data_IF_526178317810
#
_entry.id   IF_526178317810
#
_cell.length_a   1.000
_cell.length_b   1.000
_cell.length_c   1.000
_cell.angle_alpha   90.00
_cell.angle_beta   90.00
_cell.angle_gamma   90.00
#
_symmetry.space_group_name_H-M   'P 1'
#
loop_
_entity.id
_entity.type
_entity.pdbx_description
1 polymer ?
#
# COMPACT_ATOMS: atom_id res chain seq x y z
N UNK A 1 12.73 31.48 2.13
CA UNK A 1 13.35 30.12 2.41
C UNK A 1 12.06 30.08 3.03
N UNK A 2 11.14 28.75 2.61
CA UNK A 2 10.50 28.41 3.21
C UNK A 2 10.56 27.37 3.87
N UNK A 3 10.63 27.04 5.01
CA UNK A 3 11.20 26.03 5.72
C UNK A 3 9.78 25.06 5.80
N UNK A 4 9.69 23.77 5.31
CA UNK A 4 9.63 22.71 4.99
C UNK A 4 9.28 22.21 6.60
N UNK A 5 8.37 22.60 7.02
CA UNK A 5 8.19 21.73 8.71
C UNK A 5 7.74 20.44 8.73
N UNK A 6 8.25 19.79 9.10
CA UNK A 6 8.34 18.50 9.65
C UNK A 6 6.46 18.02 10.15
N UNK A 7 6.19 17.62 9.16
CA UNK A 7 5.03 17.20 8.97
C UNK A 7 4.25 15.75 8.39
N UNK A 8 3.39 15.39 9.66
CA UNK A 8 3.04 13.59 9.05
C UNK A 8 1.45 13.88 8.27
N UNK A 9 1.90 13.34 7.53
CA UNK A 9 0.51 13.05 6.16
C UNK A 9 0.41 11.82 6.77
N UNK A 10 -1.40 11.42 5.93
CA UNK A 10 -2.07 10.70 6.01
C UNK A 10 -2.90 10.52 4.76
N UNK A 11 -2.42 9.24 3.98
CA UNK A 11 -3.05 9.11 2.72
C UNK A 11 -4.15 7.64 2.63
N UNK A 12 -4.88 7.70 1.77
CA UNK A 12 -5.69 6.52 2.06
C UNK A 12 -5.63 5.72 0.91
N UNK A 13 -5.09 4.43 1.04
CA UNK A 13 -4.42 3.61 0.42
C UNK A 13 -5.83 2.67 -0.32
N UNK A 14 -6.40 3.33 -1.27
CA UNK A 14 -7.37 2.50 -2.37
C UNK A 14 -7.16 1.17 -2.10
N UNK A 15 -8.52 0.31 -2.75
CA UNK A 15 -8.60 -1.52 -2.68
C UNK A 15 -7.30 -1.62 -3.58
N UNK A 16 -6.93 -2.79 -2.98
CA UNK A 16 -5.96 -3.55 -4.32
C UNK A 16 -6.94 -4.36 -4.62
N UNK A 17 -6.97 -4.06 -5.71
CA UNK A 17 -7.76 -5.32 -6.81
C UNK A 17 -7.33 -6.83 -6.66
N UNK A 18 -8.44 -7.72 -6.79
CA UNK A 18 -7.72 -8.91 -7.42
C UNK A 18 -7.42 -9.51 -9.10
N UNK A 19 -7.80 -8.99 -9.68
CA UNK A 19 -7.55 -8.48 -11.46
C UNK A 19 -6.36 -7.89 -11.21
N UNK A 20 -5.54 -8.09 -11.09
CA UNK A 20 -3.84 -7.67 -11.18
C UNK A 20 -3.12 -8.69 -11.90
N UNK A 21 -2.79 -8.78 -13.22
CA UNK A 21 -1.77 -8.92 -13.20
C UNK A 21 -0.60 -9.39 -12.92
N UNK A 22 0.03 -10.58 -12.79
CA UNK A 22 1.32 -11.09 -12.21
C UNK A 22 2.41 -9.39 -12.45
N UNK A 23 2.73 -9.56 -10.63
CA UNK A 23 3.08 -8.25 -10.40
C UNK A 23 4.79 -7.35 -11.71
N UNK A 24 5.18 -8.90 -12.82
CA UNK A 24 6.23 -8.42 -13.45
C UNK A 24 5.65 -7.14 -14.57
N UNK A 25 3.82 -7.56 -14.55
CA UNK A 25 3.45 -6.48 -15.79
C UNK A 25 2.64 -5.17 -15.40
N UNK A 26 2.18 -5.22 -14.17
CA UNK A 26 1.50 -3.98 -13.71
C UNK A 26 1.97 -3.32 -13.10
N UNK A 27 2.42 -1.67 -13.43
CA UNK A 27 3.14 -0.87 -12.75
C UNK A 27 3.04 -0.74 -10.93
N UNK A 28 1.54 -0.41 -10.74
CA UNK A 28 1.16 -0.10 -9.67
C UNK A 28 0.79 -1.20 -8.82
N UNK A 29 0.01 -2.58 -9.44
CA UNK A 29 -0.19 -3.28 -8.26
C UNK A 29 0.39 -4.39 -8.88
N UNK A 30 0.67 -5.26 -7.77
CA UNK A 30 0.99 -6.74 -8.19
C UNK A 30 0.35 -8.12 -7.18
N UNK A 31 0.54 -9.61 -7.13
CA UNK A 31 0.52 -10.18 -6.87
C UNK A 31 2.00 -11.18 -6.73
N UNK A 32 2.37 -11.69 -6.02
CA UNK A 32 3.73 -12.52 -6.03
C UNK A 32 3.42 -13.80 -5.02
N UNK A 33 3.98 -14.94 -5.62
CA UNK A 33 3.55 -16.20 -5.30
C UNK A 33 4.95 -16.64 -4.82
N UNK A 34 5.19 -16.85 -3.46
CA UNK A 34 6.23 -17.37 -2.77
C UNK A 34 6.85 -18.58 -2.70
N UNK A 35 7.94 -18.69 -2.95
CA UNK A 35 8.30 -20.51 -3.29
C UNK A 35 8.19 -21.44 -1.94
N UNK A 36 8.08 -21.06 -1.11
CA UNK A 36 7.51 -21.60 0.12
C UNK A 36 5.63 -21.24 0.66
N UNK A 37 4.97 -21.07 -0.56
CA UNK A 37 3.73 -21.43 -0.44
C UNK A 37 3.15 -19.60 0.21
N UNK A 38 3.93 -18.87 0.79
CA UNK A 38 3.16 -17.56 1.18
C UNK A 38 2.96 -16.70 -0.10
N UNK A 39 1.95 -15.83 0.14
CA UNK A 39 1.09 -14.81 -1.05
C UNK A 39 1.48 -13.88 -0.49
N UNK A 40 2.52 -12.93 -1.37
CA UNK A 40 2.29 -10.89 -1.57
C UNK A 40 1.54 -10.66 -2.54
N UNK A 41 0.78 -9.30 -2.09
CA UNK A 41 0.11 -8.63 -3.02
C UNK A 41 0.93 -7.15 -2.52
N UNK A 42 1.08 -6.37 -3.27
CA UNK A 42 1.29 -5.05 -3.56
C UNK A 42 1.10 -4.18 -4.21
N UNK A 43 1.00 -2.65 -3.83
CA UNK A 43 0.06 -1.50 -4.54
C UNK A 43 1.59 -0.39 -4.01
N UNK A 44 1.44 0.19 -5.18
CA UNK A 44 2.26 1.72 -5.51
C UNK A 44 1.68 2.98 -4.94
N UNK A 45 1.76 3.47 -4.10
CA UNK A 45 1.26 4.52 -3.52
C UNK A 45 2.31 5.95 -4.00
N UNK A 46 1.13 6.84 -4.36
CA UNK A 46 2.33 8.64 -4.92
C UNK A 46 1.75 9.60 -3.70
N UNK A 47 3.03 9.44 -2.98
CA UNK A 47 3.07 10.35 -1.93
C UNK A 47 2.85 12.00 -2.19
N UNK A 48 1.90 12.53 -1.05
CA UNK A 48 1.53 13.54 -1.27
C UNK A 48 2.24 14.93 -0.23
N UNK A 49 2.80 15.98 -0.97
CA UNK A 49 3.15 16.73 0.20
C UNK A 49 1.76 17.86 0.68
N UNK A 50 1.81 18.19 1.75
CA UNK A 50 1.37 19.32 2.58
C UNK A 50 0.01 20.38 1.48
N UNK A 51 0.53 20.64 0.16
CA UNK A 51 -0.68 21.35 -0.98
C UNK A 51 -1.50 20.21 -1.43
N UNK A 52 -1.87 18.80 -1.18
CA UNK A 52 -2.71 18.10 -1.70
C UNK A 52 -1.87 17.71 -2.86
N UNK A 53 -0.67 18.10 -3.52
CA UNK A 53 -0.12 17.76 -4.44
C UNK A 53 0.67 16.52 -4.74
N UNK A 54 1.29 15.81 -5.82
CA UNK A 54 2.09 14.64 -5.70
C UNK A 54 3.83 15.38 -4.72
N UNK A 55 4.59 14.64 -4.15
CA UNK A 55 5.65 15.01 -3.64
C UNK A 55 6.72 14.96 -5.08
N UNK A 56 7.09 16.11 -5.70
CA UNK A 56 7.94 15.96 -7.09
C UNK A 56 9.78 16.55 -6.90
N UNK A 57 10.71 15.72 -6.85
CA UNK A 57 12.09 16.33 -6.94
C UNK A 57 11.98 16.58 -5.74
N UNK A 58 12.05 16.20 -4.46
CA UNK A 58 12.17 16.55 -3.04
C UNK A 58 13.46 16.26 -2.69
N UNK A 59 14.44 17.33 -3.96
CA UNK A 59 15.79 17.56 -3.08
C UNK A 59 15.97 18.12 -1.54
N UNK A 60 16.24 17.11 -0.84
CA UNK A 60 16.43 17.78 0.50
C UNK A 60 15.84 16.95 1.67
N UNK A 61 14.74 16.59 1.82
CA UNK A 61 13.97 15.93 2.68
C UNK A 61 13.55 14.10 1.98
N UNK A 62 13.71 13.75 2.98
CA UNK A 62 13.20 12.16 3.26
C UNK A 62 11.92 11.81 3.68
N UNK A 63 11.20 10.64 2.65
CA UNK A 63 10.14 10.42 3.60
C UNK A 63 10.78 9.51 4.17
N UNK A 64 9.88 9.03 5.98
CA UNK A 64 10.59 8.69 6.69
C UNK A 64 9.20 7.67 7.52
N UNK A 65 9.14 6.96 8.21
CA UNK A 65 8.10 6.44 9.21
C UNK A 65 7.07 6.16 8.89
N UNK A 66 6.99 5.36 7.86
CA UNK A 66 5.77 4.49 6.75
C UNK A 66 4.92 3.77 8.18
N UNK A 67 3.54 4.02 8.05
CA UNK A 67 3.23 3.04 8.75
C UNK A 67 1.76 2.87 8.49
N UNK A 68 1.07 1.18 8.50
CA UNK A 68 0.32 1.51 7.91
C UNK A 68 -0.96 1.28 9.11
N UNK A 69 -2.19 1.27 8.66
CA UNK A 69 -3.76 1.08 9.56
C UNK A 69 -4.18 0.77 8.60
N UNK A 70 -5.48 -0.28 9.48
CA UNK A 70 -6.01 -1.18 8.35
C UNK A 70 -7.61 -1.16 9.13
N UNK A 71 -8.59 -0.95 8.16
CA UNK A 71 -9.70 -0.94 8.47
C UNK A 71 -9.99 -2.52 8.25
N UNK A 72 -9.95 -3.66 7.61
CA UNK A 72 -9.71 -4.31 7.13
C UNK A 72 -8.58 -5.22 6.96
N UNK A 73 -8.76 -6.89 6.88
CA UNK A 73 -7.51 -7.25 6.46
C UNK A 73 -7.92 -8.36 6.00
N UNK A 74 -6.70 -9.24 4.91
CA UNK A 74 -6.68 -10.65 4.59
C UNK A 74 -7.18 -11.65 5.21
N UNK A 75 -8.35 -12.50 4.92
CA UNK A 75 -8.05 -13.56 5.51
C UNK A 75 -8.99 -14.76 5.28
N UNK A 76 -9.30 -16.11 5.83
CA UNK A 76 -10.15 -17.43 4.79
C UNK A 76 -11.22 -16.88 5.24
N UNK A 77 -12.21 -17.83 4.54
CA UNK A 77 -13.17 -17.70 4.42
C UNK A 77 -14.04 -18.32 5.88
N UNK A 78 -13.00 -18.78 6.80
CA UNK A 78 -13.70 -18.30 8.20
C UNK A 78 -12.96 -17.62 9.17
N UNK A 79 -12.88 -16.32 8.69
CA UNK A 79 -12.01 -15.28 9.14
C UNK A 79 -10.78 -15.09 10.09
N UNK A 80 -10.39 -16.41 9.73
CA UNK A 80 -8.62 -16.84 10.56
C UNK A 80 -7.79 -15.32 9.33
N UNK A 81 -7.51 -14.81 9.70
CA UNK A 81 -6.39 -13.34 9.47
C UNK A 81 -5.24 -13.96 8.70
N UNK A 82 -4.79 -14.05 7.53
CA UNK A 82 -3.80 -14.52 7.18
C UNK A 82 -2.68 -13.11 6.97
N UNK A 83 -2.90 -12.23 7.17
CA UNK A 83 -1.54 -11.29 7.29
C UNK A 83 -1.22 -11.25 8.08
N UNK A 84 0.63 -11.71 7.75
CA UNK A 84 1.59 -12.19 8.86
C UNK A 84 2.36 -10.19 9.23
N UNK A 85 2.63 -10.15 8.23
CA UNK A 85 3.54 -8.65 8.35
C UNK A 85 2.98 -7.66 6.87
N UNK A 86 3.87 -6.90 6.62
CA UNK A 86 3.76 -5.65 5.89
C UNK A 86 5.13 -4.58 5.59
N UNK A 87 5.71 -4.70 4.31
CA UNK A 87 6.81 -3.74 4.31
C UNK A 87 6.57 -2.70 3.14
N UNK A 88 7.80 -2.03 3.13
CA UNK A 88 7.70 -0.41 2.69
C UNK A 88 8.81 -0.99 2.09
N UNK A 89 9.21 -0.26 0.41
CA UNK A 89 10.10 0.00 -0.39
C UNK A 89 9.80 1.04 -0.84
N UNK A 90 10.65 2.28 -0.80
CA UNK A 90 11.00 3.28 -1.45
C UNK A 90 11.07 3.42 -3.33
N UNK A 91 10.16 3.85 -3.74
CA UNK A 91 10.20 3.54 -5.47
C UNK A 91 9.90 4.93 -6.08
N UNK A 92 10.96 5.04 -6.52
CA UNK A 92 11.03 6.21 -7.78
C UNK A 92 10.41 6.21 -8.77
N UNK A 93 9.05 6.76 -9.39
CA UNK A 93 8.70 6.82 -10.63
C UNK A 93 8.85 8.37 -11.67
N UNK A 94 9.34 8.12 -12.29
CA UNK A 94 9.85 8.96 -13.39
C UNK A 94 8.33 9.34 -14.16
N UNK A 95 7.75 10.77 -13.69
CA UNK A 95 6.67 11.37 -14.95
C UNK A 95 7.45 12.16 -16.24
N UNK A 96 8.09 12.47 -16.11
CA UNK A 96 9.10 13.23 -17.08
C UNK A 96 10.42 12.64 -16.84
N UNK A 97 12.19 13.16 -17.86
CA UNK A 97 13.14 12.88 -17.13
C UNK A 97 13.32 14.03 -16.25
N UNK A 98 12.80 15.22 -16.06
CA UNK A 98 12.81 16.06 -14.90
C UNK A 98 12.50 16.29 -13.76
N UNK A 99 11.11 15.23 -13.99
CA UNK A 99 10.19 15.10 -12.71
C UNK A 99 10.54 13.84 -12.07
N UNK A 100 10.75 13.24 -10.86
CA UNK A 100 10.51 12.39 -10.46
C UNK A 100 9.51 12.55 -9.10
N UNK A 101 8.40 11.44 -9.17
CA UNK A 101 7.56 11.62 -7.89
C UNK A 101 8.25 10.67 -6.94
N UNK A 102 7.95 11.24 -5.71
CA UNK A 102 7.87 10.07 -4.77
C UNK A 102 7.16 9.03 -4.54
N UNK A 103 7.13 8.18 -4.62
CA UNK A 103 6.75 6.76 -4.24
C UNK A 103 6.64 5.85 -3.23
N UNK A 104 5.89 5.38 -2.63
CA UNK A 104 6.29 3.49 -1.74
C UNK A 104 5.58 2.65 -2.32
N UNK A 105 6.25 1.70 -2.77
CA UNK A 105 5.38 0.43 -2.47
C UNK A 105 5.33 -0.12 -1.02
N UNK A 106 3.87 -0.47 -0.76
CA UNK A 106 3.44 -1.48 0.67
C UNK A 106 3.25 -2.56 -0.47
N UNK A 107 3.91 -3.51 0.28
CA UNK A 107 3.97 -4.72 0.07
C UNK A 107 3.04 -6.03 1.36
N UNK A 108 2.20 -6.45 1.21
CA UNK A 108 1.24 -7.58 2.01
C UNK A 108 1.72 -8.43 1.80
N UNK A 109 2.51 -9.43 3.04
CA UNK A 109 2.78 -10.94 2.88
C UNK A 109 1.65 -12.00 3.91
N UNK A 110 0.97 -12.05 2.81
CA UNK A 110 -0.20 -13.38 3.79
C UNK A 110 0.83 -14.85 4.08
N UNK A 111 0.28 -15.31 4.63
CA UNK A 111 0.91 -17.11 5.09
C UNK A 111 -0.01 -17.78 3.76
N UNK A 112 -1.10 -17.30 3.06
CA UNK A 112 -1.41 -18.30 1.99
C UNK A 112 -2.07 -17.16 0.78
N UNK A 113 -2.63 -17.50 -0.30
CA UNK A 113 -3.80 -16.49 -1.29
C UNK A 113 -5.05 -16.28 -0.43
N UNK A 114 -5.59 -14.94 0.13
CA UNK A 114 -6.60 -14.51 0.65
C UNK A 114 -7.72 -14.38 0.03
N UNK A 115 -8.63 -15.38 0.73
CA UNK A 115 -10.16 -15.26 -0.11
C UNK A 115 -11.37 -14.19 0.13
N UNK A 116 -10.82 -13.92 1.42
CA UNK A 116 -11.94 -13.47 2.00
C UNK A 116 -10.69 -11.58 2.95
N UNK A 117 -11.56 -10.74 3.45
CA UNK A 117 -11.40 -9.72 4.40
C UNK A 117 -12.35 -9.71 5.32
N UNK A 118 -11.60 -9.50 6.93
CA UNK A 118 -12.21 -9.27 7.78
C UNK A 118 -12.71 -7.76 8.16
N UNK A 119 -13.93 -7.24 8.21
CA UNK A 119 -13.94 -5.69 9.39
C UNK A 119 -13.29 -6.07 10.43
N UNK A 120 -12.36 -5.29 10.72
CA UNK A 120 -11.61 -5.30 12.38
C UNK A 120 -12.31 -4.76 13.38
N UNK A 121 -13.34 -4.21 12.68
CA UNK A 121 -14.93 -3.22 13.43
C UNK A 121 -15.44 -4.33 14.20
N UNK A 122 -16.20 -4.65 12.86
CA UNK A 122 -17.57 -5.42 13.05
C UNK A 122 -17.71 -6.91 13.03
N UNK A 123 -16.42 -7.31 12.78
CA UNK A 123 -16.12 -8.68 12.54
C UNK A 123 -16.36 -9.67 11.35
N UNK A 124 -17.68 -8.69 10.73
CA UNK A 124 -18.01 -9.01 9.08
C UNK A 124 -17.10 -9.74 8.37
N UNK A 125 -17.33 -10.91 7.72
CA UNK A 125 -16.40 -11.27 6.90
C UNK A 125 -16.71 -11.25 5.12
N UNK A 126 -16.05 -10.51 4.67
CA UNK A 126 -16.24 -10.34 2.91
C UNK A 126 -15.85 -11.16 1.92
N UNK A 127 -16.31 -12.13 1.01
CA UNK A 127 -15.14 -12.78 -0.36
C UNK A 127 -15.25 -11.79 -1.36
N UNK A 128 -13.53 -12.09 -1.25
CA UNK A 128 -13.34 -11.03 -2.11
C UNK A 128 -13.66 -11.46 -3.46
N UNK A 129 -13.70 -12.05 -4.17
CA UNK A 129 -14.52 -12.44 -5.46
C UNK A 129 -15.78 -11.90 -5.73
N UNK A 130 -16.44 -11.63 -4.59
CA UNK A 130 -17.78 -10.83 -5.21
C UNK A 130 -17.50 -9.22 -5.41
N UNK A 131 -16.56 -8.87 -5.22
CA UNK A 131 -16.34 -7.05 -5.66
C UNK A 131 -14.66 -6.96 -6.12
N UNK A 132 -14.21 -8.55 -6.28
CA UNK A 132 -12.81 -8.26 -7.03
C UNK A 132 -11.77 -7.30 -5.89
N UNK A 133 -11.95 -7.53 -4.71
CA UNK A 133 -11.23 -6.74 -3.64
C UNK A 133 -10.15 -7.69 -2.65
N UNK A 134 -9.06 -7.81 -3.03
CA UNK A 134 -8.11 -8.17 -1.72
C UNK A 134 -8.44 -7.20 -0.19
N UNK A 135 -8.15 -6.04 -0.80
CA UNK A 135 -8.22 -5.32 1.11
C UNK A 135 -8.55 -3.77 0.50
N UNK A 136 -9.29 -3.32 1.10
CA UNK A 136 -10.05 -2.05 0.97
C UNK A 136 -9.71 -1.25 2.64
N UNK A 137 -10.10 0.06 2.39
CA UNK A 137 -9.29 1.16 3.14
C UNK A 137 -8.20 0.91 3.73
N UNK A 138 -6.95 0.76 3.17
CA UNK A 138 -6.00 1.10 4.23
C UNK A 138 -5.31 2.42 4.68
N UNK A 139 -4.72 2.87 5.36
CA UNK A 139 -4.51 4.40 5.14
C UNK A 139 -2.55 4.24 5.49
N UNK A 140 -2.06 5.23 4.90
CA UNK A 140 -0.94 4.97 4.91
C UNK A 140 -0.28 6.01 5.90
N UNK A 141 0.06 6.13 7.36
CA UNK A 141 1.09 7.58 7.82
C UNK A 141 2.04 7.81 6.99
N UNK A 142 2.69 8.76 7.13
CA UNK A 142 3.92 9.44 7.00
C UNK A 142 4.73 10.63 7.23
N UNK A 143 6.17 10.28 7.37
CA UNK A 143 6.72 12.06 7.99
C UNK A 143 7.09 12.59 6.53
N UNK A 144 7.20 13.67 6.75
CA UNK A 144 8.12 14.49 5.47
C UNK A 144 9.65 15.24 5.87
N UNK A 145 10.08 14.62 5.97
CA UNK A 145 11.85 15.02 6.37
C UNK A 145 11.89 16.57 5.49
N UNK A 146 13.34 17.01 6.31
CA UNK A 146 14.31 18.19 5.98
C UNK A 146 15.64 17.33 5.53
#
# INVERSE_FOLDING_TARGET
MMYTELTMQQISVGSIPMEIDVGYNHPYHGKINFQDGRFGLYTVVTLIGNNNKPLINYEGGAVSCCALTFSEVPCDAKGNILLDHYEFEEVYQNMTPEEIVDTVQVMLVCSKEPTHRVNLRTGDVYENIKDGIYIDNMVLSYIIGQ
#
